data_IF_174819932571
#
_entry.id   IF_174819932571
#
_cell.length_a   1.000
_cell.length_b   1.000
_cell.length_c   1.000
_cell.angle_alpha   90.00
_cell.angle_beta   90.00
_cell.angle_gamma   90.00
#
_symmetry.space_group_name_H-M   'P 1'
#
loop_
_entity.id
_entity.type
_entity.pdbx_description
1 polymer ?
#
# COMPACT_ATOMS: atom_id res chain seq x y z
N UNK A 1 -68.59 6.31 62.09
CA UNK A 1 -68.97 6.25 60.77
C UNK A 1 -67.53 6.49 60.01
N UNK A 2 -66.74 6.00 58.78
CA UNK A 2 -65.44 6.43 58.42
C UNK A 2 -65.96 7.61 57.46
N UNK A 3 -65.17 8.79 57.03
CA UNK A 3 -65.48 9.90 56.52
C UNK A 3 -63.70 9.87 55.58
N UNK A 4 -63.99 9.30 54.44
CA UNK A 4 -62.84 8.93 53.12
C UNK A 4 -62.15 10.25 52.89
N UNK A 5 -60.95 10.34 53.05
CA UNK A 5 -60.10 11.88 52.52
C UNK A 5 -59.97 11.14 50.72
N UNK A 6 -60.28 11.89 49.85
CA UNK A 6 -60.16 11.31 48.91
C UNK A 6 -58.76 12.44 48.62
N UNK A 7 -57.83 11.79 48.72
CA UNK A 7 -56.20 12.32 48.04
C UNK A 7 -56.40 12.68 46.72
N UNK A 8 -56.22 14.20 46.18
CA UNK A 8 -56.00 14.62 44.96
C UNK A 8 -54.60 14.50 44.62
N UNK A 9 -54.12 13.78 43.64
CA UNK A 9 -53.07 13.47 43.44
C UNK A 9 -53.34 14.67 41.88
N UNK A 10 -52.41 15.66 41.87
CA UNK A 10 -52.11 16.43 40.81
C UNK A 10 -51.36 15.37 39.73
N UNK A 11 -52.00 15.14 38.37
CA UNK A 11 -51.48 14.71 37.24
C UNK A 11 -50.45 15.43 36.64
N UNK A 12 -49.36 15.20 37.03
CA UNK A 12 -47.66 15.32 36.99
C UNK A 12 -48.26 15.28 35.15
N UNK A 13 -48.55 15.17 33.89
CA UNK A 13 -48.24 15.23 32.73
C UNK A 13 -46.19 15.58 32.66
N UNK A 14 -45.79 14.32 32.67
CA UNK A 14 -44.43 14.21 32.33
C UNK A 14 -44.27 14.56 30.74
N UNK A 15 -44.04 15.90 30.55
CA UNK A 15 -43.56 16.22 29.00
C UNK A 15 -42.53 15.37 28.89
N UNK A 16 -42.60 14.30 27.95
CA UNK A 16 -41.15 14.13 27.53
C UNK A 16 -40.64 14.84 27.15
N UNK A 17 -38.79 15.01 26.98
CA UNK A 17 -38.16 15.90 26.60
C UNK A 17 -38.04 15.64 25.10
N UNK A 18 -38.91 16.05 24.22
CA UNK A 18 -38.25 15.71 22.56
C UNK A 18 -36.81 15.75 22.23
N UNK A 19 -36.08 15.00 21.75
CA UNK A 19 -35.09 14.68 21.46
C UNK A 19 -34.67 14.99 20.39
N UNK A 20 -34.30 16.00 20.17
CA UNK A 20 -33.54 16.96 18.57
C UNK A 20 -32.83 15.81 18.12
N UNK A 21 -33.20 15.45 16.91
CA UNK A 21 -32.06 14.74 16.31
C UNK A 21 -31.45 15.58 16.06
N UNK A 22 -29.76 15.91 16.68
CA UNK A 22 -29.07 16.28 16.03
C UNK A 22 -28.35 16.27 14.71
N UNK A 23 -28.77 16.79 13.46
CA UNK A 23 -28.40 16.62 12.21
C UNK A 23 -27.15 17.24 12.02
N UNK A 24 -26.35 16.68 11.97
CA UNK A 24 -24.51 17.41 11.21
C UNK A 24 -24.92 17.03 9.44
N UNK A 25 -24.60 18.14 9.34
CA UNK A 25 -24.38 18.25 8.15
C UNK A 25 -23.34 16.90 7.51
N UNK A 26 -23.29 16.36 6.73
CA UNK A 26 -22.01 15.59 6.16
C UNK A 26 -21.52 16.16 5.34
N UNK A 27 -19.82 16.86 5.96
CA UNK A 27 -19.47 17.66 5.17
C UNK A 27 -18.35 16.19 4.38
N UNK A 28 -18.22 16.17 3.00
CA UNK A 28 -17.03 15.71 2.33
C UNK A 28 -15.99 15.79 2.55
N UNK A 29 -15.39 14.44 2.98
CA UNK A 29 -13.73 14.76 3.16
C UNK A 29 -12.98 15.07 1.74
N UNK A 30 -11.92 16.01 2.25
CA UNK A 30 -11.77 16.73 1.02
C UNK A 30 -10.90 15.82 0.12
N UNK A 31 -10.23 16.11 -1.04
CA UNK A 31 -9.41 14.72 -1.62
C UNK A 31 -7.94 15.54 -1.80
N UNK A 32 -7.34 14.20 -1.08
CA UNK A 32 -5.86 14.11 -1.23
C UNK A 32 -5.29 14.87 -2.10
N UNK A 33 -4.30 15.61 -2.40
CA UNK A 33 -3.71 15.93 -3.07
C UNK A 33 -3.07 15.06 -3.99
N UNK A 34 -3.01 15.26 -5.18
CA UNK A 34 -2.48 14.38 -6.67
C UNK A 34 -0.75 14.15 -6.21
N UNK A 35 -0.40 12.82 -6.77
CA UNK A 35 0.61 12.16 -6.72
C UNK A 35 1.85 12.72 -7.51
N UNK A 36 2.91 13.24 -6.88
CA UNK A 36 4.20 13.93 -7.59
C UNK A 36 4.53 13.05 -8.81
N UNK A 37 4.52 13.56 -9.77
CA UNK A 37 5.19 12.99 -11.53
C UNK A 37 6.59 13.34 -11.29
N UNK A 38 7.03 12.07 -11.45
CA UNK A 38 8.79 12.55 -11.37
C UNK A 38 9.07 11.53 -13.06
N UNK A 39 9.73 12.20 -13.26
CA UNK A 39 10.43 11.68 -15.16
C UNK A 39 11.52 10.37 -14.93
N UNK A 40 11.16 10.19 -15.94
CA UNK A 40 12.07 8.62 -16.06
C UNK A 40 13.47 9.34 -16.36
N UNK A 41 13.75 10.48 -16.79
CA UNK A 41 14.83 10.59 -17.10
C UNK A 41 16.40 11.08 -16.06
N UNK A 42 15.36 11.51 -14.30
CA UNK A 42 16.35 12.30 -13.29
C UNK A 42 16.31 11.07 -12.19
N UNK A 43 15.73 9.65 -12.88
CA UNK A 43 16.21 8.74 -12.09
C UNK A 43 16.99 7.62 -12.63
N UNK A 44 17.77 7.02 -11.79
CA UNK A 44 18.49 6.08 -12.14
C UNK A 44 18.22 4.55 -11.22
N UNK A 45 17.74 3.65 -11.77
CA UNK A 45 17.22 2.67 -11.20
C UNK A 45 18.35 1.49 -11.59
N UNK A 46 19.14 0.74 -10.19
CA UNK A 46 20.01 -0.40 -9.95
C UNK A 46 19.44 -1.35 -9.71
N UNK A 47 19.49 -2.93 -9.76
CA UNK A 47 19.05 -3.77 -9.07
C UNK A 47 20.46 -4.54 -8.50
N UNK A 48 20.20 -5.19 -7.13
CA UNK A 48 20.70 -5.79 -6.41
C UNK A 48 20.43 -7.00 -6.13
N UNK A 49 21.26 -7.48 -5.24
CA UNK A 49 21.11 -8.96 -4.35
C UNK A 49 19.87 -8.52 -3.56
N UNK A 50 19.01 -9.52 -2.49
CA UNK A 50 18.40 -9.43 -1.55
C UNK A 50 19.33 -9.52 -0.29
N UNK A 51 19.21 -8.62 0.69
CA UNK A 51 19.80 -9.11 2.13
C UNK A 51 19.04 -9.15 3.33
N UNK A 52 19.72 -10.26 3.77
CA UNK A 52 19.03 -10.76 4.93
C UNK A 52 19.22 -12.52 4.97
N UNK A 53 18.56 -13.13 6.50
CA UNK A 53 18.70 -14.67 6.31
C UNK A 53 17.45 -15.29 5.77
N UNK A 54 18.23 -15.74 3.91
CA UNK A 54 17.61 -15.83 2.81
C UNK A 54 17.51 -17.47 2.47
N UNK A 55 16.89 -18.09 1.69
CA UNK A 55 16.78 -18.99 0.66
C UNK A 55 17.39 -18.51 -0.67
N UNK A 56 17.77 -19.68 -1.20
CA UNK A 56 18.11 -19.84 -2.52
C UNK A 56 17.78 -18.69 -3.64
N UNK A 57 16.56 -18.45 -3.24
CA UNK A 57 15.74 -17.29 -4.17
C UNK A 57 16.54 -16.11 -3.70
N UNK A 58 16.74 -15.46 -2.65
CA UNK A 58 17.73 -13.99 -1.97
C UNK A 58 18.78 -14.37 -2.62
N UNK A 59 19.41 -15.02 -2.53
CA UNK A 59 21.15 -15.27 -2.55
C UNK A 59 20.81 -15.06 -4.28
N UNK A 60 20.15 -15.70 -5.46
CA UNK A 60 20.45 -15.73 -6.85
C UNK A 60 19.84 -15.26 -7.81
N UNK A 61 18.62 -14.39 -7.19
CA UNK A 61 17.69 -13.32 -7.99
C UNK A 61 18.26 -12.03 -7.50
N UNK A 62 18.71 -10.72 -8.20
CA UNK A 62 18.75 -9.62 -8.43
C UNK A 62 16.94 -8.95 -8.22
N UNK A 63 16.34 -8.97 -7.14
CA UNK A 63 14.94 -8.95 -6.78
C UNK A 63 15.05 -7.34 -6.01
N UNK A 64 16.15 -7.31 -5.27
CA UNK A 64 16.22 -6.28 -4.82
C UNK A 64 16.51 -4.88 -5.39
N UNK A 65 15.86 -3.52 -5.11
CA UNK A 65 15.89 -2.70 -6.45
C UNK A 65 16.27 -1.30 -5.31
N UNK A 66 17.55 -0.55 -6.33
CA UNK A 66 17.62 0.92 -5.51
C UNK A 66 17.48 1.83 -6.10
N UNK A 67 16.45 2.76 -6.00
CA UNK A 67 16.08 3.83 -7.20
C UNK A 67 16.92 5.20 -6.42
N UNK A 68 17.48 5.89 -7.72
CA UNK A 68 18.21 7.29 -6.90
C UNK A 68 17.31 8.93 -7.69
N UNK A 69 16.86 9.52 -7.51
CA UNK A 69 16.55 10.73 -7.94
C UNK A 69 18.06 12.12 -7.62
N UNK A 70 18.16 11.84 -9.17
CA UNK A 70 19.77 12.78 -9.28
C UNK A 70 19.32 14.40 -8.70
N UNK A 71 18.38 14.69 -9.17
CA UNK A 71 18.67 16.36 -8.72
C UNK A 71 18.11 16.72 -7.40
N UNK A 72 17.65 15.57 -6.23
CA UNK A 72 17.26 15.72 -4.97
C UNK A 72 17.97 15.00 -4.05
N UNK A 73 18.79 14.47 -5.13
CA UNK A 73 20.11 13.56 -4.32
C UNK A 73 19.35 11.66 -3.55
N UNK A 74 18.12 12.14 -3.33
CA UNK A 74 17.36 11.01 -2.74
C UNK A 74 17.41 9.38 -3.18
N UNK A 75 17.98 8.76 -2.10
CA UNK A 75 18.10 7.25 -2.61
C UNK A 75 17.54 6.24 -1.38
N UNK A 76 16.62 5.76 -2.51
CA UNK A 76 15.65 4.74 -1.45
C UNK A 76 15.80 3.08 -2.12
N UNK A 77 15.69 2.18 -0.96
CA UNK A 77 16.10 0.68 -1.38
C UNK A 77 15.07 0.07 -1.01
N UNK A 78 14.27 -1.00 -2.00
CA UNK A 78 13.05 -1.61 -1.77
C UNK A 78 13.41 -3.19 -1.82
N UNK A 79 12.87 -4.02 -0.94
CA UNK A 79 12.74 -5.13 -1.18
C UNK A 79 11.50 -5.69 -0.38
N UNK A 80 10.46 -5.57 -0.80
CA UNK A 80 9.28 -5.67 -0.69
C UNK A 80 8.80 -7.16 -1.14
N UNK A 81 8.99 -7.75 -2.11
CA UNK A 81 8.25 -8.82 -2.92
C UNK A 81 9.20 -9.55 -3.36
N UNK A 82 9.21 -11.01 -4.10
CA UNK A 82 9.90 -11.88 -4.81
C UNK A 82 10.27 -11.08 -6.19
N UNK A 83 9.44 -10.16 -6.86
CA UNK A 83 9.26 -9.71 -8.02
C UNK A 83 9.99 -8.21 -8.30
N UNK A 84 10.80 -8.79 -8.98
CA UNK A 84 11.73 -6.97 -9.12
C UNK A 84 10.75 -5.65 -9.66
N UNK A 85 9.91 -6.34 -11.00
CA UNK A 85 8.68 -4.96 -11.07
C UNK A 85 8.09 -4.81 -10.52
N UNK A 86 7.56 -5.35 -9.49
CA UNK A 86 6.68 -4.75 -8.16
C UNK A 86 7.80 -4.19 -7.12
N UNK A 87 8.49 -4.09 -7.00
CA UNK A 87 9.80 -3.85 -6.44
C UNK A 87 10.15 -2.01 -6.90
N UNK A 88 10.32 -2.53 -7.86
CA UNK A 88 10.21 -1.02 -8.75
C UNK A 88 9.49 -0.20 -8.93
N UNK A 89 8.17 -0.41 -8.91
CA UNK A 89 6.62 -0.23 -9.01
C UNK A 89 6.90 0.99 -7.56
N UNK A 90 7.28 -0.41 -6.36
CA UNK A 90 6.66 0.66 -4.97
C UNK A 90 8.02 1.44 -4.71
N UNK A 91 9.57 0.98 -5.21
CA UNK A 91 10.01 1.99 -5.08
C UNK A 91 9.91 3.70 -5.39
N UNK A 92 9.26 3.72 -6.87
CA UNK A 92 9.01 5.15 -7.43
C UNK A 92 7.90 5.18 -7.03
N UNK A 93 7.12 4.71 -6.22
CA UNK A 93 5.86 5.15 -5.34
C UNK A 93 6.70 5.93 -4.32
N UNK A 94 7.26 5.21 -3.51
CA UNK A 94 7.78 5.65 -2.03
C UNK A 94 8.91 6.93 -2.48
N UNK A 95 10.05 6.96 -3.73
CA UNK A 95 10.47 8.55 -4.33
C UNK A 95 9.58 9.28 -4.30
N UNK A 96 8.05 9.39 -4.99
CA UNK A 96 7.89 10.38 -5.43
C UNK A 96 6.91 11.08 -3.66
N UNK A 97 7.37 10.07 -2.95
CA UNK A 97 6.30 10.70 -1.69
C UNK A 97 7.57 11.00 -0.37
N UNK A 98 8.77 10.64 -0.95
CA UNK A 98 10.20 11.34 -0.09
C UNK A 98 9.99 12.53 -0.81
N UNK A 99 10.09 13.02 -2.00
CA UNK A 99 10.79 14.11 -2.60
C UNK A 99 9.92 14.91 -2.54
N UNK A 100 8.39 14.63 -2.22
CA UNK A 100 7.16 15.50 -2.09
C UNK A 100 6.98 15.57 -0.77
N UNK A 101 7.77 15.00 0.61
CA UNK A 101 8.27 15.51 2.07
C UNK A 101 9.17 16.45 1.69
N UNK A 102 10.50 16.45 0.82
CA UNK A 102 10.86 17.45 0.90
C UNK A 102 10.55 18.62 0.35
N UNK A 103 10.21 18.65 -0.85
CA UNK A 103 9.95 19.81 -0.98
C UNK A 103 8.55 20.59 -0.58
N UNK A 104 7.12 20.16 0.14
CA UNK A 104 6.33 20.24 0.64
C UNK A 104 6.37 20.48 2.62
N UNK A 105 6.91 19.76 2.88
CA UNK A 105 7.12 19.52 4.40
C UNK A 105 5.48 18.92 4.70
N UNK A 106 4.94 19.74 5.78
CA UNK A 106 3.51 19.30 6.73
C UNK A 106 2.56 19.19 5.35
N UNK A 107 2.36 19.81 4.25
CA UNK A 107 1.77 20.38 3.10
C UNK A 107 1.54 18.73 2.36
N UNK A 108 2.67 17.81 2.86
CA UNK A 108 2.98 16.59 1.96
C UNK A 108 1.15 15.65 1.91
N UNK A 109 1.61 14.62 0.86
CA UNK A 109 0.22 13.80 0.92
C UNK A 109 0.42 12.72 1.82
N UNK A 110 1.86 12.37 2.42
CA UNK A 110 2.17 11.30 3.72
C UNK A 110 2.00 12.23 5.02
N UNK A 111 2.50 13.56 4.84
CA UNK A 111 1.97 14.53 6.08
C UNK A 111 0.50 13.99 6.43
N UNK A 112 -0.19 14.81 5.36
CA UNK A 112 -1.84 15.14 5.54
C UNK A 112 -2.60 13.64 6.18
N UNK A 113 -1.90 12.38 5.22
CA UNK A 113 -2.72 11.07 5.45
C UNK A 113 -2.01 10.62 6.89
N UNK A 114 -0.92 11.07 7.38
CA UNK A 114 -0.28 10.87 8.74
C UNK A 114 -0.99 11.61 10.09
N UNK A 115 -1.25 12.80 9.61
CA UNK A 115 -2.09 14.00 10.65
C UNK A 115 -3.58 13.19 10.57
N UNK A 116 -4.28 12.45 9.46
CA UNK A 116 -5.57 12.04 9.83
C UNK A 116 -5.03 10.03 10.20
N UNK A 117 -4.51 9.74 10.10
CA UNK A 117 -4.41 8.55 10.57
C UNK A 117 -4.44 8.87 12.44
N UNK A 118 -3.20 9.71 12.57
CA UNK A 118 -3.25 10.39 14.16
C UNK A 118 -4.16 10.29 14.63
N UNK A 119 -5.51 11.43 14.30
CA UNK A 119 -6.57 12.05 14.40
C UNK A 119 -7.49 10.43 14.67
N UNK A 120 -7.42 9.74 14.52
CA UNK A 120 -8.30 8.55 13.97
C UNK A 120 -7.79 7.65 15.07
N UNK A 121 -6.48 7.49 15.24
CA UNK A 121 -5.92 6.78 16.20
C UNK A 121 -6.03 7.41 17.70
N UNK A 122 -6.59 8.45 18.05
CA UNK A 122 -6.52 9.39 19.33
C UNK A 122 -8.23 9.69 19.13
N UNK A 123 -8.69 9.46 18.58
CA UNK A 123 -10.16 9.32 18.83
C UNK A 123 -10.51 8.10 19.14
N UNK A 124 -10.02 6.77 18.45
CA UNK A 124 -10.55 5.44 19.01
C UNK A 124 -9.72 5.23 20.39
N UNK A 125 -8.88 5.59 20.76
CA UNK A 125 -7.97 5.11 22.23
C UNK A 125 -8.51 6.28 23.05
N UNK A 126 -9.25 7.77 22.69
CA UNK A 126 -10.39 8.44 23.59
C UNK A 126 -11.70 7.16 24.40
N UNK A 127 -11.95 6.88 23.00
CA UNK A 127 -13.03 5.94 22.95
C UNK A 127 -13.52 4.54 24.13
N UNK A 128 -12.02 3.73 23.37
CA UNK A 128 -11.92 2.83 24.36
C UNK A 128 -11.81 2.96 26.01
N UNK A 129 -10.40 3.91 25.89
CA UNK A 129 -10.28 4.62 27.66
C UNK A 129 -12.26 4.72 28.28
N UNK A 130 -12.82 5.56 27.30
CA UNK A 130 -13.96 5.97 28.00
C UNK A 130 -14.72 5.24 28.62
N UNK A 131 -14.89 3.72 27.86
CA UNK A 131 -15.47 2.28 27.66
C UNK A 131 -15.07 1.33 29.10
N UNK A 132 -13.71 1.26 29.01
CA UNK A 132 -13.05 0.29 30.18
C UNK A 132 -12.73 1.43 31.43
N UNK A 133 -12.98 2.70 31.43
CA UNK A 133 -13.14 3.49 32.97
C UNK A 133 -14.74 3.56 33.15
N UNK A 134 -15.83 3.01 32.52
CA UNK A 134 -17.06 3.07 33.07
C UNK A 134 -17.16 1.73 33.39
N UNK A 135 -16.32 0.54 33.07
CA UNK A 135 -16.55 -0.36 33.66
C UNK A 135 -16.00 -0.68 34.96
N UNK A 136 -15.24 0.01 35.66
CA UNK A 136 -15.10 0.06 37.25
C UNK A 136 -14.32 -0.71 37.75
N UNK A 137 -12.89 -1.01 38.16
CA UNK A 137 -11.95 -1.79 38.37
C UNK A 137 -11.33 -3.19 38.22
N UNK A 138 -10.18 -3.61 38.14
CA UNK A 138 -9.69 -5.03 38.13
C UNK A 138 -8.47 -5.11 37.68
N UNK A 139 -7.15 -4.57 38.31
CA UNK A 139 -6.01 -4.89 38.31
C UNK A 139 -5.46 -4.18 37.24
N UNK A 140 -4.31 -3.24 38.47
CA UNK A 140 -2.98 -2.76 38.71
C UNK A 140 -2.89 -1.50 37.56
N UNK A 141 -2.48 -0.42 38.26
CA UNK A 141 -0.75 0.34 37.37
C UNK A 141 0.01 -0.94 37.64
N UNK A 142 0.05 -0.70 36.19
CA UNK A 142 0.68 -1.93 35.02
C UNK A 142 0.73 -1.00 33.48
N UNK A 143 2.01 -0.60 33.60
CA UNK A 143 2.29 0.53 32.61
C UNK A 143 1.62 0.31 31.23
N UNK A 144 0.70 1.17 30.63
CA UNK A 144 -0.20 1.40 29.47
C UNK A 144 0.76 2.39 28.36
N UNK A 145 2.48 2.08 28.87
CA UNK A 145 3.59 2.79 27.69
C UNK A 145 2.85 1.37 26.59
N UNK A 146 2.17 1.22 26.37
CA UNK A 146 1.85 0.81 24.61
C UNK A 146 3.41 1.58 23.97
N UNK A 147 4.52 1.22 24.01
CA UNK A 147 5.12 1.97 23.10
C UNK A 147 4.96 1.61 21.80
N UNK A 148 3.76 2.49 20.91
CA UNK A 148 3.26 2.19 19.77
C UNK A 148 4.64 2.53 18.86
N UNK A 149 4.76 1.04 18.37
CA UNK A 149 6.17 0.76 17.38
C UNK A 149 5.40 1.88 16.34
N UNK A 150 6.00 3.23 15.81
CA UNK A 150 6.01 3.54 14.97
C UNK A 150 6.44 2.24 13.67
N UNK A 151 5.69 1.65 13.57
CA UNK A 151 4.92 1.12 12.43
C UNK A 151 4.74 1.89 10.97
N UNK A 152 5.50 2.17 10.70
CA UNK A 152 5.12 2.79 8.88
C UNK A 152 4.26 1.71 8.61
N UNK A 153 3.12 1.69 8.96
CA UNK A 153 2.24 0.86 7.96
C UNK A 153 2.16 1.51 6.53
N UNK A 154 3.24 0.99 5.84
CA UNK A 154 3.12 1.39 4.19
C UNK A 154 1.95 1.14 4.00
N UNK A 155 0.78 2.02 4.16
CA UNK A 155 -0.34 2.13 3.32
C UNK A 155 0.16 1.76 1.87
N UNK A 156 0.18 0.19 1.49
CA UNK A 156 0.18 0.34 0.06
C UNK A 156 -1.76 0.69 -0.65
N UNK A 157 -1.56 1.65 -0.85
CA UNK A 157 -2.53 2.02 -1.83
C UNK A 157 -2.68 1.09 -2.92
N UNK A 158 -3.82 0.61 -2.84
CA UNK A 158 -4.39 -0.44 -3.74
C UNK A 158 -4.83 0.05 -4.92
N UNK A 159 -4.33 1.32 -5.34
CA UNK A 159 -4.04 1.73 -6.86
C UNK A 159 -3.52 1.13 -7.78
N UNK A 160 -2.87 0.07 -7.72
CA UNK A 160 -2.08 -0.76 -8.92
C UNK A 160 -3.45 -2.03 -9.59
N UNK A 161 -4.48 -1.38 -9.89
CA UNK A 161 -5.41 -1.67 -10.86
C UNK A 161 -4.29 -2.70 -11.82
N UNK A 162 -4.56 -3.66 -11.46
CA UNK A 162 -3.85 -4.30 -12.60
C UNK A 162 -4.85 -4.62 -13.94
N UNK A 163 -4.76 -3.83 -14.94
CA UNK A 163 -4.83 -3.42 -16.13
C UNK A 163 -3.88 -3.91 -17.04
N UNK A 164 -3.23 -5.25 -16.79
CA UNK A 164 -3.02 -6.06 -17.72
C UNK A 164 -3.22 -6.72 -18.86
N UNK A 165 -3.73 -6.34 -19.85
CA UNK A 165 -4.50 -6.86 -21.27
C UNK A 165 -2.84 -7.22 -21.77
N UNK A 166 -2.20 -8.54 -21.51
CA UNK A 166 -1.77 -9.26 -22.08
C UNK A 166 -2.38 -9.48 -23.43
N UNK A 167 -1.45 -8.75 -24.56
CA UNK A 167 -1.39 -8.98 -25.86
C UNK A 167 -0.49 -9.89 -26.37
N UNK A 168 -1.21 -11.49 -26.64
CA UNK A 168 -0.86 -12.59 -26.96
C UNK A 168 -0.10 -12.16 -28.64
N UNK A 169 1.09 -11.63 -28.92
CA UNK A 169 1.49 -11.37 -29.82
C UNK A 169 2.10 -13.43 -30.23
N UNK A 170 1.24 -13.76 -30.83
CA UNK A 170 1.61 -15.04 -32.31
C UNK A 170 2.01 -14.29 -33.26
N UNK A 171 3.44 -14.32 -33.32
CA UNK A 171 4.62 -13.91 -34.20
C UNK A 171 4.08 -15.37 -35.08
N UNK A 172 3.69 -15.34 -36.26
CA UNK A 172 3.75 -16.27 -37.46
C UNK A 172 4.96 -16.42 -37.95
N UNK A 173 5.76 -16.96 -37.91
CA UNK A 173 6.96 -17.50 -38.54
C UNK A 173 6.50 -17.91 -39.75
N UNK A 174 6.46 -17.24 -40.78
CA UNK A 174 6.45 -17.24 -42.20
C UNK A 174 7.70 -18.23 -42.73
N UNK A 175 7.38 -19.64 -43.77
CA UNK A 175 8.44 -19.93 -44.37
C UNK A 175 9.02 -19.12 -45.60
N UNK A 176 9.98 -18.22 -45.75
CA UNK A 176 10.42 -17.69 -47.18
C UNK A 176 11.19 -19.19 -47.98
N UNK A 177 10.20 -19.27 -48.89
CA UNK A 177 11.04 -20.50 -50.15
C UNK A 177 12.13 -19.43 -50.58
N UNK A 178 13.61 -20.30 -50.84
CA UNK A 178 14.54 -20.14 -51.58
C UNK A 178 14.28 -20.93 -53.22
N UNK A 179 14.47 -19.82 -54.26
CA UNK A 179 14.69 -20.45 -55.78
C UNK A 179 15.83 -21.39 -55.79
N UNK A 180 15.77 -22.00 -56.88
CA UNK A 180 16.31 -23.14 -57.55
C UNK A 180 18.11 -22.70 -57.51
N UNK A 181 18.90 -23.25 -57.70
CA UNK A 181 19.81 -23.61 -58.55
C UNK A 181 20.50 -24.78 -58.19
N UNK A 182 20.86 -25.94 -59.49
CA UNK A 182 21.42 -27.06 -59.91
C UNK A 182 22.61 -26.84 -60.14
N UNK A 183 22.87 -28.02 -59.80
CA UNK A 183 24.71 -28.15 -59.49
C UNK A 183 25.57 -29.67 -59.14
N UNK A 184 24.84 -30.85 -59.79
CA UNK A 184 25.55 -31.68 -60.76
C UNK A 184 25.86 -33.13 -60.04
N UNK A 185 25.65 -34.02 -60.25
CA UNK A 185 26.00 -35.50 -59.96
C UNK A 185 27.96 -35.65 -59.93
N UNK A 186 27.59 -36.71 -58.71
CA UNK A 186 29.00 -37.46 -58.68
C UNK A 186 28.80 -38.54 -57.39
N UNK A 187 29.25 -39.62 -57.78
CA UNK A 187 29.06 -41.09 -57.20
C UNK A 187 30.16 -41.57 -56.68
N UNK A 188 30.63 -42.05 -55.69
CA UNK A 188 31.69 -43.11 -55.33
C UNK A 188 31.43 -42.89 -54.10
N UNK A 189 30.58 -44.22 -53.21
CA UNK A 189 31.18 -45.80 -52.78
C UNK A 189 32.60 -45.77 -51.44
N UNK A 190 32.63 -46.17 -51.42
CA UNK A 190 34.22 -46.08 -50.37
C UNK A 190 33.60 -46.61 -48.51
N UNK A 191 33.39 -47.91 -48.50
CA UNK A 191 33.03 -48.92 -47.70
C UNK A 191 34.65 -48.46 -47.15
N UNK A 192 34.46 -48.76 -45.19
CA UNK A 192 35.76 -48.81 -44.85
C UNK A 192 35.93 -49.26 -43.45
N UNK A 193 35.54 -50.44 -43.08
CA UNK A 193 35.41 -51.02 -41.48
C UNK A 193 36.49 -51.60 -41.14
N UNK A 194 36.98 -50.97 -39.97
CA UNK A 194 38.07 -51.85 -39.05
C UNK A 194 38.36 -50.93 -37.69
N UNK A 195 37.74 -51.36 -36.67
CA UNK A 195 38.31 -52.12 -35.48
C UNK A 195 39.50 -51.32 -34.65
#
# INVERSE_FOLDING_TARGET
MFSRLRWWTPSRTLSAPARLFSQTPIVPAKPLPPRLKINDADISISYLKGTGPGGQKINKTNSAVQIIHKPSGVVIKCQATRSQSQNAKIARSLLADRVEAQEKGDKSRVAIKAAAAKKKKASKLKKTRRKYRELGEGGKQGGADMEEEDEIEIIWDDDVKEGGENKEATSETKPETKPETGGEVKSSEGSGKSS
#
